data_IF_519950411620
#
_entry.id   IF_519950411620
#
_cell.length_a   1.000
_cell.length_b   1.000
_cell.length_c   1.000
_cell.angle_alpha   90.00
_cell.angle_beta   90.00
_cell.angle_gamma   90.00
#
_symmetry.space_group_name_H-M   'P 1'
#
loop_
_entity.id
_entity.type
_entity.pdbx_description
1 polymer ?
#
# COMPACT_ATOMS: atom_id res chain seq x y z
N UNK A 1 6.91 -20.16 -31.62
CA UNK A 1 6.88 -20.38 -29.78
C UNK A 1 5.67 -19.24 -29.22
N UNK A 2 5.17 -19.19 -28.40
CA UNK A 2 4.33 -17.95 -27.70
C UNK A 2 5.37 -17.64 -26.81
N UNK A 3 5.46 -16.70 -26.64
CA UNK A 3 6.34 -15.94 -25.38
C UNK A 3 5.10 -15.47 -24.35
N UNK A 4 5.48 -15.76 -22.99
CA UNK A 4 4.26 -15.59 -22.18
C UNK A 4 5.21 -14.23 -21.72
N UNK A 5 4.61 -13.28 -21.17
CA UNK A 5 4.30 -11.75 -20.61
C UNK A 5 4.08 -11.92 -18.99
N UNK A 6 5.37 -11.59 -18.20
CA UNK A 6 4.92 -11.32 -16.69
C UNK A 6 5.48 -10.20 -16.35
N UNK A 7 4.54 -9.52 -15.60
CA UNK A 7 4.71 -8.23 -15.10
C UNK A 7 4.47 -8.44 -13.51
N UNK A 8 5.59 -7.66 -12.79
CA UNK A 8 5.50 -7.41 -11.34
C UNK A 8 5.08 -5.91 -11.09
N UNK A 9 4.17 -5.39 -10.23
CA UNK A 9 3.90 -4.56 -9.84
C UNK A 9 4.12 -4.16 -8.61
N UNK A 10 4.56 -2.83 -8.48
CA UNK A 10 4.54 -2.11 -7.49
C UNK A 10 3.09 -1.55 -6.93
N UNK A 11 2.48 -1.31 -5.91
CA UNK A 11 1.30 -1.12 -5.10
C UNK A 11 0.76 0.33 -4.88
N UNK A 12 1.42 0.97 -4.31
CA UNK A 12 1.02 2.14 -4.08
C UNK A 12 1.70 2.93 -4.57
N UNK A 13 0.90 4.23 -5.66
CA UNK A 13 1.12 5.02 -6.60
C UNK A 13 1.68 4.73 -7.78
N UNK A 14 1.58 2.94 -8.16
CA UNK A 14 1.55 2.19 -9.56
C UNK A 14 -0.02 1.45 -9.28
N UNK A 15 -0.36 0.51 -9.34
CA UNK A 15 -1.46 -0.27 -9.06
C UNK A 15 -2.65 0.79 -7.89
N UNK A 16 -2.44 1.38 -7.27
CA UNK A 16 -2.89 2.37 -6.37
C UNK A 16 -2.62 3.35 -6.87
N UNK A 17 -3.84 4.22 -7.07
CA UNK A 17 -3.30 5.37 -7.35
C UNK A 17 -2.69 6.50 -6.16
N UNK A 18 -2.78 5.83 -4.98
CA UNK A 18 -2.60 6.69 -3.93
C UNK A 18 -2.14 5.97 -3.12
N UNK A 19 -1.03 6.77 -1.57
CA UNK A 19 -0.46 5.61 -1.02
C UNK A 19 -1.43 5.18 -0.01
N UNK A 20 -1.91 3.88 0.04
CA UNK A 20 -3.30 3.44 0.89
C UNK A 20 -3.02 3.36 2.24
N UNK A 21 -1.84 3.22 2.46
CA UNK A 21 -1.87 3.25 4.12
C UNK A 21 -1.70 3.99 4.46
N UNK A 22 -1.14 5.53 4.35
CA UNK A 22 -0.72 6.61 4.88
C UNK A 22 -2.34 7.65 4.62
N UNK A 23 -3.23 6.86 3.56
CA UNK A 23 -4.14 7.84 4.00
C UNK A 23 -5.27 6.91 4.55
N UNK A 24 -5.00 5.78 4.80
CA UNK A 24 -5.70 4.74 6.20
C UNK A 24 -5.40 5.15 7.27
N UNK A 25 -4.37 5.61 7.68
CA UNK A 25 -3.63 6.12 9.16
C UNK A 25 -3.67 6.98 9.28
N UNK A 26 -3.76 8.09 8.57
CA UNK A 26 -3.94 9.56 8.64
C UNK A 26 -5.63 9.76 9.93
N UNK A 27 -5.98 8.69 9.65
CA UNK A 27 -7.69 9.23 10.21
C UNK A 27 -8.19 8.45 11.29
N UNK A 28 -7.12 7.24 11.52
CA UNK A 28 -7.10 7.20 12.83
C UNK A 28 -5.90 7.11 13.75
N UNK A 29 -5.04 7.96 13.42
CA UNK A 29 -4.07 8.05 14.30
C UNK A 29 -4.52 9.69 14.75
N UNK A 30 -3.49 9.78 16.14
CA UNK A 30 -2.87 11.36 16.96
C UNK A 30 -1.84 12.24 15.56
N UNK A 31 -2.23 12.76 15.41
CA UNK A 31 -1.16 13.64 14.55
C UNK A 31 -0.13 14.27 14.90
N UNK A 32 0.16 14.83 15.86
CA UNK A 32 1.40 14.97 16.90
C UNK A 32 2.45 13.85 17.11
N UNK A 33 1.30 12.61 17.39
CA UNK A 33 2.46 11.54 17.85
C UNK A 33 3.20 10.67 16.29
N UNK A 34 2.08 10.83 15.48
CA UNK A 34 2.62 10.58 13.94
C UNK A 34 3.77 11.79 13.50
N UNK A 35 3.67 12.98 13.41
CA UNK A 35 4.60 13.63 13.24
C UNK A 35 5.93 13.19 13.76
N UNK A 36 5.91 13.69 14.90
CA UNK A 36 6.91 12.89 15.69
C UNK A 36 7.64 11.35 15.31
N UNK A 37 6.74 10.64 15.19
CA UNK A 37 7.25 9.40 14.77
C UNK A 37 7.74 9.28 13.17
N UNK A 38 7.20 10.25 12.44
CA UNK A 38 7.86 10.72 10.78
C UNK A 38 9.11 10.98 11.28
N UNK A 39 9.31 12.13 11.91
CA UNK A 39 10.31 12.62 11.87
C UNK A 39 11.54 11.86 12.45
N UNK A 40 11.34 11.30 13.90
CA UNK A 40 12.22 9.63 13.81
C UNK A 40 13.03 8.88 12.70
N UNK A 41 11.55 8.36 12.15
CA UNK A 41 12.17 7.49 10.92
C UNK A 41 13.20 8.15 9.50
N UNK A 42 12.55 9.35 9.29
CA UNK A 42 13.61 10.38 8.75
C UNK A 42 14.53 10.72 8.75
N UNK A 43 15.07 11.00 10.31
CA UNK A 43 16.24 11.07 10.65
C UNK A 43 17.04 9.89 10.56
N UNK A 44 16.32 8.39 10.61
CA UNK A 44 17.02 7.41 10.90
C UNK A 44 16.95 6.92 12.44
N UNK A 45 16.67 7.46 13.18
CA UNK A 45 16.63 7.04 14.39
C UNK A 45 15.48 5.93 14.90
N UNK A 46 14.55 5.66 14.24
CA UNK A 46 14.11 4.31 14.58
C UNK A 46 13.82 3.67 12.54
N UNK A 47 13.95 2.22 12.68
CA UNK A 47 13.97 1.34 11.73
C UNK A 47 12.47 1.75 11.12
N UNK A 48 12.19 1.44 9.39
CA UNK A 48 11.08 1.25 8.64
C UNK A 48 10.19 0.37 9.56
N UNK A 49 10.67 -1.21 10.34
CA UNK A 49 9.89 -1.72 10.97
C UNK A 49 9.02 -1.52 12.52
N UNK A 50 10.19 -0.40 13.01
CA UNK A 50 10.09 -0.10 14.04
C UNK A 50 8.69 1.34 13.73
N UNK A 51 9.06 2.08 12.81
CA UNK A 51 7.94 3.00 12.48
C UNK A 51 6.83 2.59 12.45
N UNK A 52 6.80 1.22 11.54
CA UNK A 52 5.07 1.28 10.67
C UNK A 52 4.40 0.26 12.30
N UNK A 53 5.24 -1.16 12.92
CA UNK A 53 4.92 -1.34 14.54
C UNK A 53 4.37 -0.28 15.43
N UNK A 54 4.72 1.37 15.40
CA UNK A 54 4.34 1.94 16.25
C UNK A 54 3.38 2.40 15.36
N UNK A 55 3.18 2.56 14.86
CA UNK A 55 1.67 3.17 13.58
C UNK A 55 0.91 2.48 13.65
N UNK A 56 0.61 1.31 13.87
CA UNK A 56 -0.39 0.10 13.95
C UNK A 56 -0.69 0.19 16.01
N UNK A 57 0.79 0.22 16.57
CA UNK A 57 0.18 0.47 17.89
C UNK A 57 -0.91 1.60 18.53
N UNK A 58 -0.87 2.61 17.86
CA UNK A 58 -1.94 3.74 17.91
C UNK A 58 -2.55 3.73 17.27
N UNK A 59 -3.36 2.80 16.23
CA UNK A 59 -4.82 2.73 16.15
C UNK A 59 -5.88 2.22 16.94
N UNK A 60 -6.81 2.79 16.89
CA UNK A 60 -7.77 2.22 17.99
C UNK A 60 -8.92 1.58 17.24
N UNK A 61 -8.63 1.35 16.28
CA UNK A 61 -9.81 0.68 15.72
C UNK A 61 -10.13 -0.45 15.31
N UNK A 62 -10.83 -1.26 14.96
CA UNK A 62 -11.36 -3.04 14.84
C UNK A 62 -10.60 -3.06 13.21
N UNK A 63 -10.44 -4.36 12.83
CA UNK A 63 -9.76 -4.94 11.39
C UNK A 63 -11.22 -4.49 10.31
N UNK A 64 -12.32 -4.36 11.03
CA UNK A 64 -13.66 -4.48 9.60
C UNK A 64 -13.67 -2.92 9.50
N UNK A 65 -13.44 -1.88 10.61
CA UNK A 65 -13.30 -0.19 10.18
C UNK A 65 -11.98 0.24 9.49
N UNK A 66 -10.85 -0.38 9.81
CA UNK A 66 -9.65 -0.54 8.95
C UNK A 66 -9.70 -0.60 7.25
N UNK A 67 -10.57 -2.16 7.11
CA UNK A 67 -10.83 -2.73 5.81
C UNK A 67 -11.68 -1.62 5.31
N UNK A 68 -12.58 -0.95 5.82
CA UNK A 68 -13.52 -0.54 5.07
C UNK A 68 -13.15 0.37 4.40
N UNK A 69 -12.09 1.25 5.74
CA UNK A 69 -11.18 2.58 4.95
C UNK A 69 -10.47 2.54 3.85
N UNK A 70 -9.84 1.16 3.82
CA UNK A 70 -8.46 0.51 3.17
C UNK A 70 -9.54 0.65 1.62
N UNK A 71 -10.60 0.12 1.90
CA UNK A 71 -11.60 -0.21 0.15
C UNK A 71 -11.99 1.19 -0.08
N UNK A 72 -12.25 2.42 0.86
CA UNK A 72 -12.50 3.76 0.79
C UNK A 72 -11.64 4.15 -0.35
N UNK A 73 -10.29 4.16 0.22
CA UNK A 73 -9.44 4.73 -0.46
C UNK A 73 -8.22 4.26 -1.41
N UNK A 74 -8.73 3.07 -1.42
CA UNK A 74 -7.68 1.74 -2.24
C UNK A 74 -8.42 2.01 -3.75
N UNK A 75 -7.60 2.73 -4.27
CA UNK A 75 -8.08 3.23 -5.61
C UNK A 75 -7.24 2.81 -7.08
N UNK A 76 -7.79 1.61 -7.68
CA UNK A 76 -6.87 0.64 -8.65
C UNK A 76 -6.73 1.35 -9.95
N UNK A 77 -5.65 1.70 -10.66
CA UNK A 77 -5.44 2.21 -11.83
C UNK A 77 -6.60 1.73 -12.84
N UNK A 78 -7.36 2.31 -13.87
CA UNK A 78 -8.15 1.35 -14.78
C UNK A 78 -7.60 0.67 -15.74
N UNK A 79 -6.23 1.76 -16.11
CA UNK A 79 -5.55 0.78 -17.22
C UNK A 79 -4.17 -0.44 -16.25
N UNK A 80 -4.79 -0.52 -15.19
CA UNK A 80 -3.99 -1.67 -14.64
C UNK A 80 -4.80 -3.17 -14.75
N UNK A 81 -6.05 -3.61 -14.65
CA UNK A 81 -6.69 -4.35 -14.90
C UNK A 81 -6.54 -4.66 -16.65
N UNK A 82 -6.72 -4.03 -16.89
CA UNK A 82 -6.15 -4.01 -18.65
C UNK A 82 -4.96 -4.77 -19.09
N UNK A 83 -3.67 -3.96 -18.04
CA UNK A 83 -2.72 -4.60 -18.07
C UNK A 83 -2.28 -6.41 -17.89
N UNK A 84 -3.08 -6.66 -16.40
CA UNK A 84 -3.48 -7.96 -16.06
C UNK A 84 -4.41 -8.42 -17.12
N UNK A 85 -4.80 -8.56 -17.82
CA UNK A 85 -6.10 -9.37 -18.64
C UNK A 85 -5.16 -9.38 -20.07
N UNK A 86 -4.43 -8.58 -20.08
CA UNK A 86 -3.24 -8.68 -21.53
C UNK A 86 -2.49 -9.80 -21.34
N UNK A 87 -1.31 -9.59 -20.09
CA UNK A 87 -0.77 -10.45 -19.29
C UNK A 87 -1.17 -11.87 -19.36
N UNK A 88 -2.39 -12.33 -18.41
CA UNK A 88 -3.16 -13.86 -18.63
C UNK A 88 -4.11 -13.97 -20.09
N UNK A 89 -4.07 -13.18 -21.22
CA UNK A 89 -4.36 -14.00 -21.92
C UNK A 89 -2.93 -14.29 -22.89
N UNK A 90 -1.97 -14.08 -22.45
CA UNK A 90 -0.43 -14.56 -23.11
C UNK A 90 -0.27 -15.35 -22.60
N UNK A 91 -0.81 -16.00 -21.32
CA UNK A 91 -0.42 -17.30 -20.17
C UNK A 91 0.68 -16.99 -19.97
N UNK A 92 0.95 -15.38 -19.00
CA UNK A 92 1.84 -14.89 -17.86
C UNK A 92 0.79 -14.85 -16.61
N UNK A 93 1.89 -14.78 -16.12
CA UNK A 93 1.57 -13.78 -14.48
C UNK A 93 1.33 -12.71 -13.86
N UNK A 94 1.12 -12.12 -13.14
CA UNK A 94 0.76 -11.21 -12.75
C UNK A 94 1.35 -11.16 -10.87
N UNK A 95 1.93 -10.61 -10.89
CA UNK A 95 2.93 -10.41 -9.18
C UNK A 95 2.34 -8.57 -8.88
N UNK A 96 2.78 -8.60 -7.41
CA UNK A 96 2.49 -7.23 -6.91
C UNK A 96 3.78 -7.71 -5.74
N UNK A 97 4.64 -6.83 -5.97
CA UNK A 97 6.09 -6.81 -4.79
C UNK A 97 5.88 -5.07 -4.44
N UNK A 98 5.12 -5.15 -2.60
CA UNK A 98 5.03 -3.83 -2.05
C UNK A 98 6.11 -3.83 -0.99
N UNK A 99 6.62 -3.06 -0.65
CA UNK A 99 6.93 -2.43 0.44
C UNK A 99 6.46 -1.78 1.73
N UNK A 100 5.13 -1.83 1.51
CA UNK A 100 4.23 -1.33 2.58
C UNK A 100 3.25 -2.58 3.30
#
# INVERSE_FOLDING_TARGET
MSTNIHVVFDFDGTLATTFVGGEMFRCCTPPNRMSKLSGQFASGEISLRKYQEAVFDMVDETTFEMSSRAALHGRIRKLATEVCELVWDSGGVVAVASAG
#
